data_IF_576322435654
#
_entry.id   IF_576322435654
#
_cell.length_a   1.000
_cell.length_b   1.000
_cell.length_c   1.000
_cell.angle_alpha   90.00
_cell.angle_beta   90.00
_cell.angle_gamma   90.00
#
_symmetry.space_group_name_H-M   'P 1'
#
loop_
_entity.id
_entity.type
_entity.pdbx_description
1 polymer ?
#
# COMPACT_ATOMS: atom_id res chain seq x y z
N UNK A 1 24.50 -3.18 -12.89
CA UNK A 1 24.41 -1.99 -13.29
C UNK A 1 22.77 -1.88 -13.73
N UNK A 2 22.00 -2.59 -14.41
CA UNK A 2 20.54 -2.52 -15.18
C UNK A 2 19.84 -2.63 -14.10
N UNK A 3 19.66 -2.83 -13.65
CA UNK A 3 18.69 -2.90 -11.91
C UNK A 3 18.34 -2.23 -11.25
N UNK A 4 19.76 -1.42 -10.94
CA UNK A 4 19.65 -0.09 -10.06
C UNK A 4 18.78 0.89 -11.28
N UNK A 5 19.84 1.11 -12.46
CA UNK A 5 18.36 2.19 -13.23
C UNK A 5 16.85 2.06 -13.42
N UNK A 6 16.67 0.62 -13.14
CA UNK A 6 14.86 0.54 -13.66
C UNK A 6 14.51 0.36 -11.82
N UNK A 7 15.02 0.47 -10.87
CA UNK A 7 14.68 0.57 -9.22
C UNK A 7 14.56 2.06 -9.44
N UNK A 8 15.33 3.04 -9.78
CA UNK A 8 15.20 4.34 -9.33
C UNK A 8 14.30 5.06 -10.29
N UNK A 9 13.79 4.39 -12.09
CA UNK A 9 12.70 4.96 -12.50
C UNK A 9 11.39 4.55 -11.88
N UNK A 10 10.85 2.86 -11.34
CA UNK A 10 10.15 2.85 -11.05
C UNK A 10 9.90 3.52 -9.25
N UNK A 11 10.83 3.98 -8.36
CA UNK A 11 10.89 4.95 -7.61
C UNK A 11 10.39 6.41 -7.76
N UNK A 12 10.95 6.87 -9.16
CA UNK A 12 10.25 8.06 -9.43
C UNK A 12 8.87 8.38 -10.09
N UNK A 13 8.59 7.33 -10.99
CA UNK A 13 7.16 6.90 -11.16
C UNK A 13 6.58 7.07 -10.03
N UNK A 14 6.53 6.15 -9.03
CA UNK A 14 5.49 6.40 -7.68
C UNK A 14 5.59 7.82 -7.52
N UNK A 15 6.84 8.37 -7.22
CA UNK A 15 6.97 9.29 -6.36
C UNK A 15 5.83 10.39 -6.79
N UNK A 16 5.66 10.38 -8.63
CA UNK A 16 4.84 10.99 -9.40
C UNK A 16 3.28 10.80 -9.08
N UNK A 17 3.09 9.90 -8.60
CA UNK A 17 1.87 9.27 -8.63
C UNK A 17 1.23 9.71 -6.86
N UNK A 18 -0.23 9.88 -7.25
CA UNK A 18 -1.12 10.09 -5.63
C UNK A 18 -1.13 8.57 -5.07
N UNK A 19 -1.10 8.83 -3.72
CA UNK A 19 -1.47 7.59 -2.84
C UNK A 19 -2.15 6.48 -3.25
N UNK A 20 -3.10 7.17 -3.78
CA UNK A 20 -4.10 6.19 -4.06
C UNK A 20 -3.73 5.59 -5.79
N UNK A 21 -3.14 6.39 -6.28
CA UNK A 21 -2.89 5.63 -7.65
C UNK A 21 -1.46 4.70 -7.31
N UNK A 22 -0.78 5.09 -6.41
CA UNK A 22 0.55 4.37 -6.38
C UNK A 22 -0.30 3.44 -5.74
N UNK A 23 -1.21 3.00 -4.42
CA UNK A 23 -2.07 1.90 -4.44
C UNK A 23 -2.09 0.80 -4.94
N UNK A 24 -3.21 1.55 -6.00
CA UNK A 24 -3.69 0.65 -7.33
C UNK A 24 -3.13 0.14 -7.91
N UNK A 25 -1.72 1.01 -8.72
CA UNK A 25 -0.72 0.17 -9.12
C UNK A 25 0.04 -1.24 -8.61
N UNK A 26 0.13 -0.57 -6.92
CA UNK A 26 1.10 -1.56 -6.70
C UNK A 26 0.56 -2.87 -6.25
N UNK A 27 -1.16 -3.00 -5.86
CA UNK A 27 -2.07 -3.81 -5.71
C UNK A 27 -2.48 -4.63 -7.31
N UNK A 28 -2.12 -4.05 -8.64
CA UNK A 28 -2.44 -5.21 -9.77
C UNK A 28 -0.82 -5.51 -9.97
N UNK A 29 0.23 -4.80 -9.95
CA UNK A 29 1.44 -5.63 -10.77
C UNK A 29 2.11 -6.50 -9.70
N UNK A 30 2.01 -6.33 -8.27
CA UNK A 30 2.64 -7.13 -7.09
C UNK A 30 1.71 -7.54 -6.08
N UNK A 31 0.65 -7.83 -6.54
CA UNK A 31 -0.84 -8.29 -6.07
C UNK A 31 -0.19 -9.95 -4.63
N UNK A 32 0.43 -10.35 -5.49
CA UNK A 32 1.02 -11.49 -4.88
C UNK A 32 1.98 -10.83 -3.45
N UNK A 33 2.94 -9.82 -3.56
CA UNK A 33 3.47 -9.58 -2.59
C UNK A 33 2.41 -8.38 -1.29
N UNK A 34 1.48 -8.17 -2.07
CA UNK A 34 0.95 -6.92 -1.72
C UNK A 34 -0.25 -7.56 -0.45
N UNK A 35 -0.86 -8.84 -0.79
CA UNK A 35 -1.76 -9.40 -0.19
C UNK A 35 -1.36 -10.24 1.41
N UNK A 36 -0.14 -10.75 1.31
CA UNK A 36 0.38 -11.33 2.29
C UNK A 36 1.31 -10.43 3.59
N UNK A 37 1.54 -9.50 2.82
CA UNK A 37 2.35 -8.43 3.79
C UNK A 37 0.67 -7.32 4.01
N UNK A 38 -0.18 -7.44 3.52
CA UNK A 38 -1.14 -6.70 4.02
C UNK A 38 -1.74 -7.40 4.69
N UNK A 39 -2.00 -8.93 5.00
CA UNK A 39 -2.57 -9.92 5.77
C UNK A 39 -1.70 -9.53 7.04
N UNK A 40 -0.51 -9.93 6.87
CA UNK A 40 0.72 -9.99 8.22
C UNK A 40 0.62 -8.82 9.04
N UNK A 41 1.04 -7.60 7.96
CA UNK A 41 0.68 -6.22 9.00
C UNK A 41 -0.50 -5.69 9.63
N UNK A 42 -1.80 -6.67 9.01
CA UNK A 42 -2.91 -6.33 9.46
C UNK A 42 -2.92 -7.39 11.04
N UNK A 43 -2.91 -8.34 11.00
CA UNK A 43 -2.52 -9.00 12.11
C UNK A 43 -1.50 -8.81 13.26
N UNK A 44 -0.50 -7.95 12.95
CA UNK A 44 0.53 -7.78 13.93
C UNK A 44 -0.10 -6.52 14.19
N UNK A 45 -0.46 -5.30 13.78
CA UNK A 45 -1.68 -4.07 14.05
C UNK A 45 -2.19 -4.52 14.68
N UNK A 46 -3.25 -5.56 14.16
CA UNK A 46 -4.52 -5.91 14.99
C UNK A 46 -4.51 -6.29 16.68
N UNK A 47 -3.11 -7.22 16.83
CA UNK A 47 -2.85 -8.13 17.62
C UNK A 47 -1.81 -6.95 18.70
N UNK A 48 -1.52 -6.17 18.30
CA UNK A 48 -0.78 -4.99 19.04
C UNK A 48 -1.45 -4.27 19.30
N UNK A 49 -2.58 -3.90 18.95
CA UNK A 49 -3.63 -3.03 19.61
C UNK A 49 -4.92 -4.05 20.39
N UNK A 50 -4.69 -4.92 20.22
CA UNK A 50 -5.49 -5.82 21.36
C UNK A 50 -5.02 -6.37 22.34
N UNK A 51 -3.60 -6.19 22.55
CA UNK A 51 -2.55 -6.27 23.73
C UNK A 51 -2.62 -4.84 24.43
N UNK A 52 -3.25 -3.64 23.42
CA UNK A 52 -3.10 -2.66 24.51
C UNK A 52 -4.08 -2.34 25.10
N UNK A 53 -5.48 -3.00 24.81
CA UNK A 53 -6.44 -2.66 24.63
C UNK A 53 -7.01 -3.68 26.14
N UNK A 54 -6.39 -5.03 26.29
CA UNK A 54 -5.68 -5.73 27.35
C UNK A 54 -4.93 -5.12 28.85
N UNK A 55 -3.83 -4.57 28.39
CA UNK A 55 -3.58 -3.71 29.57
C UNK A 55 -3.92 -2.66 29.82
N UNK A 56 -5.50 -3.00 29.64
CA UNK A 56 -6.35 -1.87 30.50
C UNK A 56 -6.71 -0.13 30.20
N UNK A 57 -6.08 0.07 29.02
CA UNK A 57 -6.38 1.19 28.42
C UNK A 57 -7.87 1.98 28.40
N UNK A 58 -7.66 3.01 29.25
CA UNK A 58 -9.08 3.74 29.61
C UNK A 58 -9.95 3.95 28.39
N UNK A 59 -11.28 3.58 28.65
CA UNK A 59 -12.23 3.79 27.72
C UNK A 59 -12.68 4.92 27.60
N UNK A 60 -12.72 6.02 28.29
CA UNK A 60 -12.98 7.49 28.63
C UNK A 60 -11.93 8.32 27.95
N UNK A 61 -10.58 7.67 28.30
CA UNK A 61 -9.70 8.38 27.60
C UNK A 61 -9.48 8.30 25.72
N UNK A 62 -10.42 7.39 25.25
CA UNK A 62 -10.05 6.95 23.88
C UNK A 62 -11.28 7.84 23.34
N UNK A 63 -12.85 7.56 24.03
CA UNK A 63 -13.63 8.61 23.50
C UNK A 63 -13.39 9.79 23.68
N UNK A 64 -12.72 10.64 24.74
CA UNK A 64 -12.27 11.83 24.94
C UNK A 64 -11.99 12.51 23.97
N UNK A 65 -10.10 11.04 23.45
CA UNK A 65 -9.78 11.50 22.33
C UNK A 65 -10.16 11.48 21.00
N UNK A 66 -11.41 10.52 21.04
CA UNK A 66 -11.82 10.43 19.38
C UNK A 66 -13.14 11.95 19.86
N UNK A 67 -12.99 12.41 20.54
CA UNK A 67 -14.37 13.64 20.61
C UNK A 67 -13.40 14.71 19.85
N UNK A 68 -12.02 14.48 20.42
CA UNK A 68 -10.98 16.08 19.97
C UNK A 68 -10.95 15.68 18.40
N UNK A 69 -10.62 14.50 17.81
CA UNK A 69 -10.57 14.22 16.47
C UNK A 69 -11.81 14.41 15.79
N UNK A 70 -12.83 14.93 16.48
CA UNK A 70 -13.90 14.78 15.35
C UNK A 70 -14.63 13.40 15.19
N UNK A 71 -14.72 12.38 15.69
CA UNK A 71 -15.01 10.83 15.40
C UNK A 71 -16.52 11.23 15.94
N UNK A 72 -17.44 10.96 15.33
CA UNK A 72 -18.80 10.56 15.94
C UNK A 72 -19.29 9.82 16.79
N UNK A 73 -20.37 10.92 17.80
CA UNK A 73 -20.55 9.56 18.89
C UNK A 73 -20.86 8.46 18.40
N UNK A 74 -21.69 7.98 17.42
CA UNK A 74 -22.42 6.73 16.58
C UNK A 74 -21.23 5.20 16.91
N UNK A 75 -19.87 6.18 16.58
CA UNK A 75 -18.91 5.24 16.80
C UNK A 75 -18.24 4.69 18.35
N UNK A 76 -18.52 5.78 18.76
CA UNK A 76 -18.08 5.63 20.51
C UNK A 76 -18.78 5.41 21.96
N UNK A 77 -20.49 5.20 21.34
CA UNK A 77 -21.25 4.41 21.77
C UNK A 77 -20.90 3.19 22.61
N UNK A 78 -20.61 2.37 21.14
CA UNK A 78 -20.27 1.01 21.72
C UNK A 78 -19.08 0.87 22.73
N UNK A 79 -18.92 1.53 22.43
CA UNK A 79 -17.24 1.79 23.83
C UNK A 79 -17.98 1.26 25.24
N UNK A 80 -19.10 2.20 25.59
CA UNK A 80 -19.66 2.50 26.65
C UNK A 80 -20.09 1.39 27.43
N UNK A 81 -20.48 0.18 26.72
CA UNK A 81 -20.86 -1.06 26.92
C UNK A 81 -20.32 -1.80 27.30
N UNK A 82 -20.73 -1.82 29.24
CA UNK A 82 -19.16 -2.62 29.74
C UNK A 82 -18.91 -4.09 29.46
N UNK A 83 -19.60 -4.68 28.59
CA UNK A 83 -19.56 -5.90 28.30
C UNK A 83 -18.57 -6.00 27.07
N UNK A 84 -18.36 -5.00 26.21
CA UNK A 84 -17.63 -5.30 24.72
C UNK A 84 -16.47 -4.32 24.90
N UNK A 85 -15.95 -3.87 25.80
CA UNK A 85 -14.90 -3.49 25.93
C UNK A 85 -13.75 -3.19 25.50
N UNK A 86 -13.20 -4.50 25.61
CA UNK A 86 -11.39 -4.56 25.05
C UNK A 86 -12.10 -4.96 23.06
N UNK A 87 -12.57 -5.39 23.08
CA UNK A 87 -12.32 -5.71 21.63
C UNK A 87 -13.02 -5.01 20.57
N UNK A 88 -14.28 -3.80 21.34
CA UNK A 88 -14.54 -2.64 20.55
C UNK A 88 -13.53 -1.65 20.82
N UNK A 89 -12.90 -1.18 21.47
CA UNK A 89 -11.67 -0.38 21.63
C UNK A 89 -10.64 -0.94 20.76
N UNK A 90 -10.48 -2.22 20.38
CA UNK A 90 -9.17 -2.66 19.69
C UNK A 90 -9.99 -2.34 18.08
N UNK A 91 -11.26 -2.70 18.13
CA UNK A 91 -11.87 -2.15 16.58
C UNK A 91 -11.70 -0.43 16.29
N UNK A 92 -12.11 0.08 17.44
CA UNK A 92 -12.27 1.58 17.24
C UNK A 92 -10.44 1.95 17.48
N UNK A 93 -9.61 1.58 18.01
CA UNK A 93 -8.41 1.89 17.39
C UNK A 93 -7.77 1.30 16.00
N UNK A 94 -8.10 0.57 15.73
CA UNK A 94 -7.83 -0.25 14.32
C UNK A 94 -8.48 0.27 12.96
N UNK A 95 -9.83 0.90 13.21
CA UNK A 95 -10.53 2.05 12.23
C UNK A 95 -9.82 3.30 12.17
N UNK A 96 -9.04 3.93 13.30
CA UNK A 96 -8.20 4.84 13.42
C UNK A 96 -7.12 4.84 12.79
N UNK A 97 -6.31 3.62 12.78
CA UNK A 97 -5.04 3.15 12.38
C UNK A 97 -5.47 2.76 10.68
N UNK A 98 -6.73 2.76 10.25
CA UNK A 98 -7.18 2.36 8.60
C UNK A 98 -6.30 3.08 7.46
N UNK A 99 -5.97 4.97 7.80
CA UNK A 99 -4.95 5.18 6.65
C UNK A 99 -3.83 4.83 6.83
N UNK A 100 -2.86 4.89 8.43
CA UNK A 100 -1.62 4.48 8.44
C UNK A 100 -1.33 3.03 7.82
N UNK A 101 -2.37 2.14 7.95
CA UNK A 101 -2.27 0.57 7.68
C UNK A 101 -1.69 0.38 6.10
N UNK A 102 -3.07 1.07 5.34
CA UNK A 102 -2.99 1.48 3.81
C UNK A 102 -1.23 2.07 3.44
N UNK A 103 -0.80 3.21 4.39
CA UNK A 103 0.63 3.64 4.49
C UNK A 103 1.66 2.74 4.40
N UNK A 104 1.34 1.49 5.72
CA UNK A 104 2.35 0.43 6.05
C UNK A 104 2.52 -0.25 5.05
N UNK A 105 1.59 -0.53 4.52
CA UNK A 105 1.03 -1.84 3.31
C UNK A 105 1.90 -1.32 2.34
N UNK A 106 1.60 -0.28 2.17
CA UNK A 106 2.30 0.34 0.50
C UNK A 106 4.01 0.44 0.93
N UNK A 107 4.21 1.12 2.32
CA UNK A 107 5.94 1.37 2.39
C UNK A 107 5.95 -0.23 2.70
N UNK A 108 5.71 -1.22 3.04
CA UNK A 108 6.31 -2.55 3.35
C UNK A 108 6.28 -3.08 1.61
N UNK A 109 5.48 -3.10 0.99
CA UNK A 109 5.26 -3.37 -0.82
C UNK A 109 6.35 -2.75 -1.24
N UNK A 110 6.83 -1.45 -1.35
CA UNK A 110 7.71 -0.86 -1.85
C UNK A 110 9.14 -1.68 -1.43
N UNK A 111 8.99 -1.77 -0.03
CA UNK A 111 10.39 -2.05 0.78
C UNK A 111 10.56 -3.50 0.02
N UNK A 112 9.78 -4.49 0.12
CA UNK A 112 9.82 -6.05 -0.27
C UNK A 112 9.97 -6.01 -1.74
N UNK A 113 9.49 -4.98 -2.65
CA UNK A 113 10.21 -4.89 -4.24
C UNK A 113 11.46 -4.87 -4.54
N UNK A 114 11.62 -3.65 -3.70
CA UNK A 114 13.37 -3.40 -3.32
C UNK A 114 14.61 -4.77 -2.99
N UNK A 115 13.77 -5.46 -2.05
CA UNK A 115 14.29 -6.54 -1.73
C UNK A 115 14.57 -7.64 -2.85
N UNK A 116 13.33 -8.08 -3.40
CA UNK A 116 13.00 -9.01 -4.32
C UNK A 116 13.62 -8.69 -5.71
N UNK A 117 13.53 -7.26 -5.88
CA UNK A 117 15.08 -6.49 -7.14
C UNK A 117 15.99 -6.87 -6.87
N UNK A 118 16.52 -7.08 -5.88
CA UNK A 118 18.23 -6.62 -5.50
C UNK A 118 18.50 -8.60 -5.13
N UNK A 119 17.28 -9.13 -4.81
CA UNK A 119 17.65 -10.48 -4.92
C UNK A 119 17.26 -11.24 -6.45
N UNK A 120 16.87 -10.70 -6.72
CA UNK A 120 16.37 -11.66 -8.51
C UNK A 120 15.39 -12.01 -8.28
N UNK A 121 14.72 -12.44 -7.43
CA UNK A 121 13.35 -12.58 -6.98
C UNK A 121 12.05 -12.50 -8.15
N UNK A 122 12.29 -10.91 -8.44
CA UNK A 122 11.20 -10.11 -8.89
C UNK A 122 11.86 -9.39 -10.18
N UNK A 123 11.20 -9.55 -11.08
CA UNK A 123 11.21 -8.81 -12.49
C UNK A 123 11.10 -7.43 -12.00
N UNK A 124 11.83 -6.56 -12.11
CA UNK A 124 12.04 -4.75 -12.50
C UNK A 124 11.34 -4.41 -13.33
N UNK A 125 10.16 -3.58 -13.48
CA UNK A 125 8.87 -3.05 -14.29
C UNK A 125 9.52 -2.38 -15.14
N UNK A 126 9.31 -2.42 -16.75
CA UNK A 126 9.95 -1.29 -18.19
C UNK A 126 8.92 -0.15 -17.48
N UNK A 127 10.06 0.80 -17.00
CA UNK A 127 9.26 2.01 -16.74
C UNK A 127 8.49 2.44 -17.82
N UNK A 128 7.60 3.37 -17.42
CA UNK A 128 6.32 4.02 -18.46
C UNK A 128 7.18 4.65 -19.58
N UNK A 129 8.11 5.76 -19.59
CA UNK A 129 8.94 5.96 -20.87
C UNK A 129 9.87 4.97 -21.73
N UNK A 130 10.49 3.41 -20.73
CA UNK A 130 10.34 2.68 -21.62
C UNK A 130 9.51 2.17 -22.33
N UNK A 131 8.36 1.99 -22.15
CA UNK A 131 7.39 1.88 -22.77
C UNK A 131 6.58 1.88 -23.96
N UNK A 132 6.91 3.74 -23.44
CA UNK A 132 6.39 4.34 -25.12
C UNK A 132 7.63 4.46 -25.96
N UNK A 133 8.59 4.33 -25.45
CA UNK A 133 9.93 4.53 -26.34
C UNK A 133 10.18 3.01 -27.00
N UNK A 134 9.32 1.74 -26.46
CA UNK A 134 8.94 0.59 -26.96
C UNK A 134 7.77 0.60 -27.94
N UNK A 135 7.03 1.47 -27.65
CA UNK A 135 5.59 1.48 -28.69
C UNK A 135 6.30 2.64 -29.77
N UNK A 136 6.72 3.77 -29.74
CA UNK A 136 7.37 4.23 -30.87
C UNK A 136 8.26 3.70 -31.69
N UNK A 137 9.31 2.75 -31.12
CA UNK A 137 9.90 2.23 -31.75
C UNK A 137 9.37 0.73 -32.84
N UNK A 138 8.41 0.30 -32.08
CA UNK A 138 7.49 -0.69 -32.61
C UNK A 138 6.68 -0.14 -33.90
N UNK A 139 6.22 0.84 -33.82
CA UNK A 139 5.56 1.97 -34.24
C UNK A 139 6.25 2.22 -36.12
N UNK A 140 7.10 2.66 -35.35
CA UNK A 140 8.10 3.02 -36.72
C UNK A 140 8.58 2.05 -37.11
N UNK A 141 9.02 1.02 -37.12
CA UNK A 141 9.45 -0.50 -37.39
C UNK A 141 8.44 -1.22 -38.03
N UNK A 142 7.16 -0.85 -38.15
CA UNK A 142 5.86 -1.22 -38.86
C UNK A 142 5.61 0.06 -39.96
N UNK A 143 6.11 1.03 -39.98
CA UNK A 143 5.81 1.81 -40.85
C UNK A 143 6.87 1.67 -41.45
N UNK A 144 8.41 0.97 -41.51
CA UNK A 144 9.44 1.06 -42.22
C UNK A 144 9.18 -0.30 -42.71
N UNK A 145 8.80 -1.31 -42.38
CA UNK A 145 8.10 -2.68 -42.72
C UNK A 145 6.72 -2.22 -43.77
N UNK A 146 6.27 -1.36 -43.98
CA UNK A 146 5.07 -0.96 -45.05
C UNK A 146 5.40 -0.26 -46.02
N UNK A 147 7.13 0.45 -45.90
CA UNK A 147 7.69 0.83 -47.17
C UNK A 147 8.49 0.12 -47.54
N UNK A 148 8.83 -1.18 -46.85
CA UNK A 148 9.95 -1.76 -47.85
C UNK A 148 8.93 -2.83 -48.61
N UNK A 149 7.94 -3.16 -48.11
CA UNK A 149 7.18 -4.35 -49.22
C UNK A 149 5.81 -3.33 -49.97
N UNK A 150 6.46 -1.84 -49.86
CA UNK A 150 5.60 -0.83 -51.08
C UNK A 150 6.83 -1.15 -52.06
N UNK A 151 7.54 -1.07 -51.92
CA UNK A 151 8.95 -0.66 -53.15
C UNK A 151 9.21 -2.45 -53.42
#
# INVERSE_FOLDING_TARGET
PASNKTESDFENELKKLSFYQRYWKLAKEYWYLLIPVHVASSGIIFGFLFLIAKSGVDVEVLVEYGKRIGIPEVMLNPLKVSGLGNIAIALVLYKLITPLRYAVTVAGTLGAIKIGIRKGWVKPMPSRDKMKSMIQKKLKEREIKKLKDRR
#
